data_IF_943845350495
#
_entry.id   IF_943845350495
#
_cell.length_a   1.000
_cell.length_b   1.000
_cell.length_c   1.000
_cell.angle_alpha   90.00
_cell.angle_beta   90.00
_cell.angle_gamma   90.00
#
_symmetry.space_group_name_H-M   'P 1'
#
loop_
_entity.id
_entity.type
_entity.pdbx_description
1 polymer ?
#
# COMPACT_ATOMS: atom_id res chain seq x y z
N UNK A 1 22.46 2.45 -1.31
CA UNK A 1 21.22 3.44 -1.67
C UNK A 1 20.28 2.80 -1.12
N UNK A 2 19.20 3.45 -0.63
CA UNK A 2 17.86 3.46 -0.32
C UNK A 2 17.14 2.94 -1.48
N UNK A 3 16.05 2.05 -1.03
CA UNK A 3 15.27 1.72 -2.03
C UNK A 3 13.72 2.79 -2.16
N UNK A 4 13.81 3.95 -0.92
CA UNK A 4 13.12 5.50 -0.83
C UNK A 4 13.53 6.10 -2.12
N UNK A 5 15.15 6.18 -1.84
CA UNK A 5 15.83 7.13 -3.26
C UNK A 5 14.92 6.39 -4.68
N UNK A 6 14.98 5.61 -4.74
CA UNK A 6 13.98 5.27 -6.15
C UNK A 6 12.46 5.57 -6.49
N UNK A 7 11.70 5.85 -5.11
CA UNK A 7 10.49 6.01 -5.60
C UNK A 7 10.42 7.44 -5.30
N UNK A 8 9.06 7.87 -5.57
CA UNK A 8 7.68 8.90 -5.20
C UNK A 8 7.12 8.49 -4.16
N UNK A 9 6.56 8.53 -3.26
CA UNK A 9 5.59 8.57 -2.27
C UNK A 9 4.42 9.22 -2.14
N UNK A 10 3.36 8.44 -2.34
CA UNK A 10 2.12 9.41 -1.57
C UNK A 10 1.05 8.37 -1.01
N UNK A 11 0.47 8.80 -0.50
CA UNK A 11 -0.72 8.17 0.81
C UNK A 11 -1.96 8.63 -0.35
N UNK A 12 -3.00 7.58 -0.31
CA UNK A 12 -3.89 7.42 -1.27
C UNK A 12 -5.18 6.31 -0.06
N UNK A 13 -6.43 6.95 0.30
CA UNK A 13 -7.74 6.16 0.13
C UNK A 13 -8.12 5.69 -0.74
N UNK A 14 -8.35 4.19 -0.77
CA UNK A 14 -8.95 3.05 -1.29
C UNK A 14 -10.29 3.16 -0.61
N UNK A 15 -11.67 3.34 -1.12
CA UNK A 15 -12.78 2.46 -0.64
C UNK A 15 -12.78 0.97 -0.84
N UNK A 16 -13.36 0.02 -0.17
CA UNK A 16 -13.21 -1.51 -0.30
C UNK A 16 -14.40 -2.25 0.74
N UNK A 17 -14.99 -2.89 0.46
CA UNK A 17 -16.12 -3.64 0.99
C UNK A 17 -15.67 -4.23 2.10
N UNK A 18 -16.02 -4.49 3.80
CA UNK A 18 -15.66 -5.94 4.25
C UNK A 18 -16.75 -6.09 4.76
N UNK A 19 -17.15 -7.31 5.88
CA UNK A 19 -17.52 -8.09 6.34
C UNK A 19 -16.97 -8.34 7.81
N UNK A 20 -17.81 -7.43 8.82
CA UNK A 20 -17.32 -7.89 10.25
C UNK A 20 -17.29 -9.33 10.70
N UNK A 21 -16.32 -10.37 11.26
CA UNK A 21 -16.52 -11.25 11.90
C UNK A 21 -16.84 -11.04 12.79
N UNK A 22 -17.25 -10.28 13.21
CA UNK A 22 -18.10 -10.42 15.05
C UNK A 22 -19.75 -10.02 14.97
N UNK A 23 -20.10 -8.99 13.90
CA UNK A 23 -21.87 -8.55 13.72
C UNK A 23 -22.04 -9.22 12.20
N UNK A 24 -21.08 -9.65 11.48
CA UNK A 24 -21.52 -10.03 9.78
C UNK A 24 -22.28 -8.72 8.90
N UNK A 25 -21.74 -7.97 9.73
CA UNK A 25 -22.55 -6.74 8.48
C UNK A 25 -21.19 -6.21 7.75
N UNK A 26 -21.94 -5.79 6.30
CA UNK A 26 -21.09 -5.97 5.03
C UNK A 26 -21.10 -4.10 5.16
N UNK A 27 -20.06 -3.46 5.14
CA UNK A 27 -19.60 -1.67 5.12
C UNK A 27 -18.63 -1.22 4.44
N UNK A 28 -18.66 -0.13 3.80
CA UNK A 28 -17.41 0.27 2.88
C UNK A 28 -17.16 0.81 4.10
N UNK A 29 -15.53 1.11 3.88
CA UNK A 29 -14.27 1.34 4.31
C UNK A 29 -13.41 2.06 3.71
N UNK A 30 -12.70 3.04 4.28
CA UNK A 30 -11.88 3.57 3.37
C UNK A 30 -10.09 3.18 4.53
N UNK A 31 -9.98 2.85 2.97
CA UNK A 31 -8.22 1.55 3.30
C UNK A 31 -7.13 2.90 3.03
N UNK A 32 -6.12 3.04 3.86
CA UNK A 32 -4.97 3.84 3.13
C UNK A 32 -4.09 3.00 2.67
N UNK A 33 -3.26 3.16 1.84
CA UNK A 33 -2.60 2.61 0.93
C UNK A 33 -1.76 3.66 0.08
N UNK A 34 -0.13 3.15 0.37
CA UNK A 34 0.96 4.07 0.09
C UNK A 34 1.50 3.72 -1.18
N UNK A 35 1.22 4.50 -1.76
CA UNK A 35 1.48 4.49 -3.58
C UNK A 35 3.06 4.92 -4.06
N UNK A 36 3.88 3.79 -4.39
CA UNK A 36 4.90 4.14 -4.44
C UNK A 36 5.05 4.26 -6.13
N UNK A 37 5.84 5.27 -6.20
CA UNK A 37 5.67 5.53 -7.94
C UNK A 37 6.95 5.60 -8.24
N UNK A 38 7.91 5.09 -9.21
CA UNK A 38 9.21 4.84 -9.87
C UNK A 38 9.68 6.46 -10.26
N UNK A 39 10.76 6.97 -9.76
CA UNK A 39 10.94 8.17 -10.19
C UNK A 39 11.46 8.32 -11.56
N UNK A 40 11.11 8.92 -12.42
CA UNK A 40 11.74 9.10 -13.74
C UNK A 40 13.30 8.51 -14.01
N UNK A 41 14.03 9.15 -12.92
CA UNK A 41 15.74 9.07 -13.32
C UNK A 41 16.06 8.04 -12.32
N UNK A 42 17.07 7.52 -12.50
CA UNK A 42 18.06 6.89 -10.69
C UNK A 42 18.94 8.39 -10.32
N UNK A 43 18.52 8.42 -8.84
CA UNK A 43 19.12 8.95 -8.16
C UNK A 43 20.93 9.78 -8.62
N UNK A 44 21.21 11.07 -8.20
CA UNK A 44 22.64 11.01 -8.76
C UNK A 44 23.44 10.04 -7.45
N UNK A 45 24.24 9.87 -7.82
CA UNK A 45 25.63 9.27 -7.38
C UNK A 45 24.90 7.90 -7.13
N UNK A 46 23.93 7.15 -7.94
CA UNK A 46 23.99 5.84 -8.33
C UNK A 46 25.12 5.12 -9.31
N UNK A 47 25.40 4.03 -8.55
CA UNK A 47 26.45 2.87 -9.28
C UNK A 47 25.71 2.43 -10.37
N UNK A 48 26.47 1.29 -10.83
CA UNK A 48 25.91 0.76 -11.95
C UNK A 48 24.69 -0.37 -11.49
N UNK A 49 25.25 -1.14 -10.30
CA UNK A 49 24.01 -1.78 -9.51
C UNK A 49 23.15 -1.09 -8.85
N UNK A 50 22.88 0.15 -8.17
CA UNK A 50 21.88 0.97 -8.13
C UNK A 50 21.51 1.20 -9.48
N UNK A 51 22.13 1.44 -10.52
CA UNK A 51 20.97 1.72 -11.82
C UNK A 51 19.82 0.42 -12.43
N UNK A 52 20.88 -0.25 -11.95
CA UNK A 52 19.98 -1.79 -12.36
C UNK A 52 19.13 -1.94 -11.98
N UNK A 53 19.25 -1.65 -10.22
CA UNK A 53 18.17 -1.95 -9.35
C UNK A 53 17.03 -1.45 -9.61
N UNK A 54 17.28 0.15 -10.14
CA UNK A 54 16.34 1.02 -10.60
C UNK A 54 15.48 0.91 -11.50
N UNK A 55 16.11 -0.09 -12.70
CA UNK A 55 15.73 -0.13 -13.94
C UNK A 55 14.57 -1.40 -13.85
N UNK A 56 15.02 -2.52 -12.39
CA UNK A 56 14.03 -3.28 -12.17
C UNK A 56 12.79 -2.97 -11.18
N UNK A 57 12.92 -2.26 -11.06
CA UNK A 57 11.82 -1.21 -10.18
C UNK A 57 10.65 -1.26 -10.73
N UNK A 58 9.05 -1.64 -10.39
CA UNK A 58 8.27 -1.13 -10.46
C UNK A 58 6.93 -0.32 -9.73
N UNK A 59 6.20 0.25 -10.56
CA UNK A 59 5.70 0.84 -9.38
C UNK A 59 4.07 0.16 -8.73
N UNK A 60 4.29 0.55 -7.33
CA UNK A 60 3.53 -0.65 -6.35
C UNK A 60 2.43 0.07 -5.24
N UNK A 61 1.74 -0.26 -4.60
CA UNK A 61 0.96 0.45 -3.78
C UNK A 61 0.96 -0.88 -2.50
N UNK A 62 1.76 -0.20 -1.40
CA UNK A 62 1.37 -1.15 -0.13
C UNK A 62 0.75 -0.30 0.85
N UNK A 63 -0.21 -1.90 1.48
CA UNK A 63 -1.66 -1.35 2.27
C UNK A 63 -0.75 -1.15 3.62
N UNK A 64 -1.44 0.33 4.34
CA UNK A 64 -1.06 1.01 5.38
C UNK A 64 -1.58 0.44 6.56
N UNK A 65 -2.97 -0.10 6.48
CA UNK A 65 -4.08 0.09 7.58
C UNK A 65 -4.20 -1.86 7.31
N UNK A 66 -3.95 -2.41 8.50
CA UNK A 66 -4.18 -3.83 8.72
C UNK A 66 -5.44 -4.34 9.59
N UNK A 67 -5.65 -3.22 10.28
CA UNK A 67 -6.85 -3.75 11.18
C UNK A 67 -8.05 -2.28 10.59
N UNK A 68 -9.28 -2.65 10.89
CA UNK A 68 -10.43 -1.89 10.62
C UNK A 68 -11.42 -1.79 11.88
N UNK A 69 -12.23 -0.70 12.49
CA UNK A 69 -13.16 -1.05 13.26
C UNK A 69 -14.77 -0.78 12.80
N UNK A 70 -15.54 -1.82 13.17
CA UNK A 70 -16.31 -2.07 12.86
C UNK A 70 -18.04 -1.04 13.27
N UNK A 71 -18.31 -0.35 11.33
CA UNK A 71 -19.08 0.59 12.00
C UNK A 71 -20.43 1.01 12.93
N UNK A 72 -20.82 -0.49 12.79
CA UNK A 72 -22.18 -1.24 13.32
C UNK A 72 -21.89 -2.03 14.71
N UNK A 73 -20.61 -2.72 15.38
CA UNK A 73 -20.56 -2.93 16.51
C UNK A 73 -19.48 -2.37 17.33
N UNK A 74 -18.65 -1.62 16.55
CA UNK A 74 -17.15 -0.44 17.24
C UNK A 74 -15.81 -1.96 17.59
N UNK A 75 -16.54 -3.18 17.29
CA UNK A 75 -15.15 -4.10 17.15
C UNK A 75 -13.94 -4.11 15.99
N UNK A 76 -12.90 -3.98 16.59
CA UNK A 76 -11.79 -3.86 15.30
C UNK A 76 -11.54 -5.30 14.83
N UNK A 77 -11.41 -5.23 14.11
CA UNK A 77 -10.99 -6.70 12.84
C UNK A 77 -9.89 -6.81 11.88
N UNK A 78 -9.36 -7.58 11.63
CA UNK A 78 -8.10 -7.78 10.53
C UNK A 78 -8.86 -7.72 9.41
N UNK A 79 -7.97 -6.67 8.62
CA UNK A 79 -8.28 -6.96 7.19
C UNK A 79 -8.13 -8.42 6.63
N UNK A 80 -9.27 -8.89 5.83
CA UNK A 80 -9.18 -10.01 5.31
C UNK A 80 -8.70 -10.31 3.74
N UNK A 81 -7.73 -10.02 3.93
CA UNK A 81 -7.06 -9.76 2.27
C UNK A 81 -5.45 -10.23 3.01
N UNK A 82 -5.08 -11.32 2.03
CA UNK A 82 -3.84 -11.40 1.52
C UNK A 82 -3.15 -10.67 0.86
N UNK A 83 -3.19 -9.93 0.31
CA UNK A 83 -2.39 -8.94 -0.76
C UNK A 83 -2.16 -7.79 0.01
N UNK A 84 -1.56 -7.13 0.33
CA UNK A 84 -0.93 -5.80 1.21
C UNK A 84 0.06 -5.16 -0.02
N UNK A 85 0.03 -5.79 -0.89
CA UNK A 85 1.16 -5.39 -2.07
C UNK A 85 0.29 -5.05 -3.30
N UNK A 86 0.18 -4.02 -4.29
CA UNK A 86 -0.48 -4.20 -5.89
C UNK A 86 0.49 -3.74 -6.74
N UNK A 87 0.98 -4.45 -7.34
CA UNK A 87 1.63 -3.80 -8.29
C UNK A 87 0.50 -2.98 -9.56
N UNK A 88 1.19 -1.88 -9.46
CA UNK A 88 0.20 -0.81 -11.24
C UNK A 88 1.16 -1.06 -12.05
#
# INVERSE_FOLDING_TARGET
>A
MNEQDFFNEKQELKKATFSCPHCRERTDYEVRWLRRTRKQQAPRGANEQDRARFQKSRDYMVRIDDMLACKSCRRRFDIPSSQSVVFI
#
